data_IF_071890985452
#
_entry.id   IF_071890985452
#
_cell.length_a   1.000
_cell.length_b   1.000
_cell.length_c   1.000
_cell.angle_alpha   90.00
_cell.angle_beta   90.00
_cell.angle_gamma   90.00
#
_symmetry.space_group_name_H-M   'P 1'
#
loop_
_entity.id
_entity.type
_entity.pdbx_description
1 polymer ?
#
# COMPACT_ATOMS: atom_id res chain seq x y z
N UNK A 1 2.75 2.15 -14.57
CA UNK A 1 2.80 1.88 -13.50
C UNK A 1 2.06 0.29 -13.07
N UNK A 2 2.66 -0.86 -12.83
CA UNK A 2 2.26 -1.66 -12.90
C UNK A 2 0.46 -1.38 -12.24
N UNK A 3 -0.15 -2.62 -12.93
CA UNK A 3 -1.39 -2.61 -12.28
C UNK A 3 -1.50 -3.63 -11.17
N UNK A 4 -2.18 -2.78 -10.20
CA UNK A 4 -2.43 -4.25 -9.30
C UNK A 4 -3.84 -4.84 -9.07
N UNK A 5 -3.41 -6.06 -9.64
CA UNK A 5 -4.58 -6.94 -10.01
C UNK A 5 -5.75 -6.82 -8.49
N UNK A 6 -5.47 -6.97 -7.88
CA UNK A 6 -6.85 -6.69 -6.76
C UNK A 6 -7.19 -5.51 -6.84
N UNK A 7 -6.79 -4.48 -7.34
CA UNK A 7 -7.60 -3.08 -7.40
C UNK A 7 -8.25 -2.89 -9.00
N UNK A 8 -8.53 -4.34 -9.84
CA UNK A 8 -8.88 -4.52 -10.97
C UNK A 8 -9.78 -5.22 -10.86
N UNK A 9 -10.23 -5.75 -9.73
CA UNK A 9 -11.62 -6.73 -8.99
C UNK A 9 -12.50 -5.92 -9.08
N UNK A 10 -13.83 -6.09 -9.19
CA UNK A 10 -15.13 -5.82 -8.93
C UNK A 10 -15.10 -5.46 -7.79
N UNK A 11 -15.93 -4.18 -7.54
CA UNK A 11 -16.00 -3.62 -6.16
C UNK A 11 -16.34 -4.50 -4.95
N UNK A 12 -17.16 -5.12 -4.99
CA UNK A 12 -17.71 -5.82 -3.79
C UNK A 12 -16.58 -6.71 -3.89
N UNK A 13 -15.47 -7.78 -4.76
CA UNK A 13 -14.70 -8.93 -4.71
C UNK A 13 -13.81 -7.81 -4.13
N UNK A 14 -13.70 -6.99 -4.35
CA UNK A 14 -12.01 -6.64 -3.65
C UNK A 14 -12.20 -5.76 -2.74
N UNK A 15 -13.50 -5.03 -2.34
CA UNK A 15 -13.76 -5.05 -0.45
C UNK A 15 -13.78 -6.33 -0.04
N UNK A 16 -14.51 -7.35 0.19
CA UNK A 16 -14.21 -8.35 0.45
C UNK A 16 -12.76 -8.90 0.68
N UNK A 17 -12.03 -8.92 -0.15
CA UNK A 17 -10.73 -9.55 0.04
C UNK A 17 -10.31 -8.30 1.31
N UNK A 18 -9.95 -6.84 0.76
CA UNK A 18 -9.42 -5.88 1.56
C UNK A 18 -10.14 -5.79 2.95
N UNK A 19 -11.31 -6.59 3.14
CA UNK A 19 -11.72 -6.73 5.13
C UNK A 19 -11.91 -7.63 5.64
N UNK A 20 -10.88 -8.95 4.95
CA UNK A 20 -10.59 -10.44 5.40
C UNK A 20 -8.74 -9.88 5.19
N UNK A 21 -8.33 -9.33 4.86
CA UNK A 21 -6.56 -8.97 4.99
C UNK A 21 -7.00 -8.03 6.64
N UNK A 22 -8.07 -7.00 6.32
CA UNK A 22 -7.78 -5.86 7.63
C UNK A 22 -7.95 -6.58 8.75
N UNK A 23 -8.83 -7.62 8.61
CA UNK A 23 -9.17 -8.85 9.70
C UNK A 23 -8.23 -9.45 11.10
N UNK A 24 -6.88 -9.55 10.32
CA UNK A 24 -5.99 -9.77 10.27
C UNK A 24 -5.31 -11.54 10.62
N UNK A 25 -6.37 -11.59 9.10
CA UNK A 25 -6.03 -12.99 8.63
C UNK A 25 -4.41 -13.40 7.79
N UNK A 26 -3.73 -14.23 8.19
CA UNK A 26 -2.29 -14.19 7.24
C UNK A 26 -2.51 -14.44 5.47
N UNK A 27 -2.24 -13.63 5.01
CA UNK A 27 -2.37 -13.93 3.64
C UNK A 27 -1.94 -14.86 2.94
N UNK A 28 -1.49 -16.12 3.33
CA UNK A 28 -1.11 -17.47 2.97
C UNK A 28 -2.71 -18.13 2.94
N UNK A 29 -3.23 -17.56 4.04
CA UNK A 29 -5.13 -18.05 4.52
C UNK A 29 -5.86 -17.21 3.51
N UNK A 30 -5.76 -16.20 3.62
CA UNK A 30 -6.13 -15.34 2.34
C UNK A 30 -6.34 -15.52 1.23
N UNK A 31 -5.06 -16.27 0.12
CA UNK A 31 -4.69 -16.63 -0.53
C UNK A 31 -5.65 -17.87 -1.08
N UNK A 32 -5.68 -18.82 -0.24
CA UNK A 32 -6.86 -20.64 -0.28
C UNK A 32 -7.80 -19.62 0.32
N UNK A 33 -8.53 -18.84 0.55
CA UNK A 33 -9.71 -18.28 1.04
C UNK A 33 -10.65 -17.75 -0.15
N UNK A 34 -9.49 -16.57 -1.23
CA UNK A 34 -9.87 -15.98 -1.94
C UNK A 34 -10.00 -17.32 -3.47
N UNK A 35 -9.12 -18.13 -3.16
CA UNK A 35 -9.06 -19.32 -4.39
C UNK A 35 -10.33 -20.04 -4.58
N UNK A 36 -11.22 -20.28 -2.69
CA UNK A 36 -12.01 -21.36 -2.67
C UNK A 36 -13.41 -20.62 -3.00
N UNK A 37 -13.34 -19.37 -2.44
CA UNK A 37 -14.55 -17.78 -2.25
C UNK A 37 -14.99 -17.42 -3.79
N UNK A 38 -13.88 -17.08 -4.71
CA UNK A 38 -13.94 -16.58 -5.82
C UNK A 38 -13.39 -17.05 -6.75
N UNK A 39 -12.72 -18.37 -6.88
CA UNK A 39 -12.26 -19.34 -7.81
C UNK A 39 -11.12 -18.64 -8.83
N UNK A 40 -10.77 -17.55 -7.97
CA UNK A 40 -9.49 -16.39 -8.07
C UNK A 40 -8.50 -16.99 -8.28
N UNK A 41 -6.89 -17.54 -8.66
CA UNK A 41 -5.57 -17.22 -8.59
C UNK A 41 -4.73 -15.96 -7.92
N UNK A 42 -5.12 -15.48 -7.09
CA UNK A 42 -4.37 -14.51 -6.50
C UNK A 42 -3.39 -14.78 -5.20
N UNK A 43 -1.79 -14.24 -5.52
CA UNK A 43 -0.89 -15.01 -4.58
C UNK A 43 -0.88 -14.19 -3.05
N UNK A 44 0.18 -14.77 -2.75
CA UNK A 44 0.25 -14.35 -1.38
C UNK A 44 0.93 -12.93 -1.52
N UNK A 45 2.26 -12.84 -2.53
CA UNK A 45 2.52 -11.91 -2.65
C UNK A 45 2.38 -10.97 -3.54
N UNK A 46 1.20 -10.70 -4.31
CA UNK A 46 0.28 -10.09 -4.76
C UNK A 46 -1.05 -9.11 -3.79
N UNK A 47 -1.33 -10.35 -2.53
CA UNK A 47 -1.89 -9.44 -1.37
C UNK A 47 -1.21 -9.00 -0.72
N UNK A 48 0.18 -9.39 -0.63
CA UNK A 48 1.19 -8.16 0.44
C UNK A 48 1.37 -7.31 -0.31
N UNK A 49 1.76 -7.13 -1.52
CA UNK A 49 1.66 -5.54 -2.28
C UNK A 49 0.85 -4.90 -1.99
N UNK A 50 -0.49 -5.38 -2.44
CA UNK A 50 -1.56 -4.88 -2.45
C UNK A 50 -1.43 -3.91 -0.92
N UNK A 51 -1.66 -4.56 0.13
CA UNK A 51 -1.71 -4.06 1.56
C UNK A 51 -0.63 -3.01 1.58
N UNK A 52 0.60 -3.37 1.17
CA UNK A 52 1.88 -2.47 1.92
C UNK A 52 1.35 -1.29 0.71
N UNK A 53 1.18 -1.29 -0.48
CA UNK A 53 1.24 -0.49 -1.37
C UNK A 53 -0.29 0.94 -1.80
N UNK A 54 -1.19 -0.10 -1.48
CA UNK A 54 -2.45 0.02 -1.82
C UNK A 54 -3.11 0.74 -0.71
N UNK A 55 -3.19 -0.13 0.35
CA UNK A 55 -4.01 0.34 1.17
C UNK A 55 -3.45 0.96 2.18
N UNK A 56 -2.37 0.88 2.66
CA UNK A 56 -1.38 1.74 3.42
C UNK A 56 -1.20 3.52 3.07
N UNK A 57 -0.91 2.56 1.42
CA UNK A 57 -0.72 4.07 0.37
C UNK A 57 -1.66 5.03 0.63
N UNK A 58 -3.14 4.53 0.84
CA UNK A 58 -4.52 5.17 0.65
C UNK A 58 -4.54 5.65 1.94
N UNK A 59 -4.13 5.12 2.86
CA UNK A 59 -4.53 5.91 4.46
C UNK A 59 -3.79 7.02 4.82
N UNK A 60 -2.81 6.92 4.26
CA UNK A 60 -1.83 8.64 4.49
C UNK A 60 -2.98 9.26 3.79
N UNK A 61 -3.49 9.04 2.19
CA UNK A 61 -3.98 10.32 1.93
C UNK A 61 -5.10 10.36 2.49
N UNK A 62 -5.52 9.18 2.62
CA UNK A 62 -7.27 9.50 3.23
C UNK A 62 -7.36 10.40 4.59
N UNK A 63 -5.95 10.38 5.32
CA UNK A 63 -5.59 11.64 6.70
C UNK A 63 -5.37 12.47 5.90
N UNK A 64 -4.70 13.18 4.77
CA UNK A 64 -4.58 14.28 4.63
C UNK A 64 -5.67 15.28 4.04
N UNK A 65 -6.58 14.27 3.24
CA UNK A 65 -7.91 14.49 3.27
C UNK A 65 -8.98 14.82 3.44
N UNK A 66 -8.93 14.18 4.86
CA UNK A 66 -9.77 14.55 6.59
C UNK A 66 -9.06 15.13 7.03
N UNK A 67 -8.13 16.43 6.88
CA UNK A 67 -7.26 17.31 7.05
C UNK A 67 -6.29 16.89 8.82
N UNK A 68 -5.61 15.80 8.63
CA UNK A 68 -5.21 14.87 10.13
C UNK A 68 -3.30 15.76 8.74
N UNK A 69 -2.34 15.69 9.46
CA UNK A 69 -0.83 16.21 9.33
C UNK A 69 -0.13 14.57 9.01
N UNK A 70 0.45 14.25 7.78
CA UNK A 70 0.89 12.50 7.76
C UNK A 70 2.11 12.52 8.79
N UNK A 71 2.24 11.25 9.55
CA UNK A 71 3.58 11.37 9.84
C UNK A 71 4.93 11.44 9.44
N UNK A 72 5.84 12.04 9.66
CA UNK A 72 6.91 12.47 9.01
C UNK A 72 8.01 10.96 7.90
N UNK A 73 7.60 10.27 8.52
CA UNK A 73 8.09 8.50 8.10
C UNK A 73 7.49 8.53 6.64
N UNK A 74 5.83 8.64 6.57
CA UNK A 74 5.65 8.38 5.53
C UNK A 74 5.63 9.47 4.01
N UNK A 75 6.81 10.79 4.08
CA UNK A 75 7.16 11.88 3.36
C UNK A 75 8.01 11.31 2.63
N UNK A 76 8.83 10.23 3.56
CA UNK A 76 9.83 10.09 3.20
C UNK A 76 10.13 8.52 1.77
N UNK A 77 8.93 8.13 1.56
CA UNK A 77 8.49 6.94 0.71
C UNK A 77 8.21 7.84 -0.64
N UNK A 78 7.87 8.68 -0.13
CA UNK A 78 7.06 9.59 -1.91
C UNK A 78 8.00 11.15 -1.83
N UNK A 79 9.69 10.88 -1.59
CA UNK A 79 10.09 11.65 -2.32
C UNK A 79 11.14 11.91 -3.73
N UNK A 80 9.81 11.34 -4.86
CA UNK A 80 10.23 11.32 -6.09
C UNK A 80 11.53 12.36 -6.54
N UNK A 81 11.94 13.09 -5.89
CA UNK A 81 13.14 14.07 -5.85
C UNK A 81 14.39 14.04 -4.75
N UNK A 82 14.49 12.71 -4.85
CA UNK A 82 16.38 12.86 -3.88
C UNK A 82 16.82 13.10 -4.65
N UNK A 83 17.01 14.30 -5.51
CA UNK A 83 18.52 14.80 -6.02
C UNK A 83 19.43 14.48 -4.61
N UNK A 84 20.78 14.38 -5.12
CA UNK A 84 21.69 14.06 -4.22
C UNK A 84 22.36 15.45 -3.18
N UNK A 85 22.04 15.11 -1.86
CA UNK A 85 22.25 16.11 -1.04
C UNK A 85 23.82 16.70 -1.27
N UNK A 86 23.25 18.17 -1.69
CA UNK A 86 24.36 19.23 -1.81
C UNK A 86 24.62 19.15 -0.45
N UNK A 87 25.62 18.73 0.20
CA UNK A 87 26.32 18.77 1.69
C UNK A 87 27.66 19.17 1.61
N UNK A 88 28.30 19.75 1.01
CA UNK A 88 29.86 20.38 1.72
C UNK A 88 29.51 21.41 2.10
N UNK A 89 30.11 21.78 2.89
CA UNK A 89 30.82 22.18 3.62
C UNK A 89 31.32 23.20 3.91
N UNK A 90 31.17 24.19 5.15
CA UNK A 90 31.55 25.69 5.93
C UNK A 90 32.50 25.63 5.64
N UNK A 91 33.11 26.87 5.41
CA UNK A 91 34.10 28.04 6.04
C UNK A 91 34.45 29.23 6.25
N UNK A 92 35.17 30.60 6.77
CA UNK A 92 34.51 31.49 6.82
C UNK A 92 35.42 32.40 5.94
N UNK A 93 35.64 33.67 5.76
CA UNK A 93 35.72 34.96 6.03
C UNK A 93 35.67 36.68 6.54
#
# INVERSE_FOLDING_TARGET
MAICLVCDLPYMTRREIEETVRSGMPVEEVESWVGLRFRLKITSTVLREHHDRCQQGLAWMRKLLEGGSPEPSVLVYFNPQQKPSANETQDPG
#
